data_IF_457443496894
#
_entry.id   IF_457443496894
#
_cell.length_a   1.000
_cell.length_b   1.000
_cell.length_c   1.000
_cell.angle_alpha   90.00
_cell.angle_beta   90.00
_cell.angle_gamma   90.00
#
_symmetry.space_group_name_H-M   'P 1'
#
loop_
_entity.id
_entity.type
_entity.pdbx_description
1 polymer ?
#
# COMPACT_ATOMS: atom_id res chain seq x y z
N UNK A 1 4.52 -39.71 -10.46
CA UNK A 1 5.15 -38.97 -9.57
C UNK A 1 4.40 -37.79 -9.29
N UNK A 2 4.15 -37.32 -8.50
CA UNK A 2 3.29 -36.15 -7.54
C UNK A 2 4.10 -35.31 -7.39
N UNK A 3 4.12 -34.28 -7.97
CA UNK A 3 5.08 -33.17 -7.67
C UNK A 3 4.40 -32.35 -6.93
N UNK A 4 4.52 -32.07 -5.49
CA UNK A 4 4.07 -31.20 -4.32
C UNK A 4 3.85 -29.96 -4.90
N UNK A 5 2.65 -29.12 -4.35
CA UNK A 5 1.92 -27.98 -4.39
C UNK A 5 2.33 -27.07 -3.41
N UNK A 6 2.97 -27.84 -2.25
CA UNK A 6 3.29 -27.19 -1.08
C UNK A 6 3.86 -25.69 -0.96
N UNK A 7 4.04 -25.01 -1.63
CA UNK A 7 4.86 -23.77 -1.50
C UNK A 7 3.97 -21.96 -1.68
N UNK A 8 2.76 -22.16 -2.46
CA UNK A 8 1.75 -21.41 -2.67
C UNK A 8 1.29 -20.80 -1.48
N UNK A 9 1.66 -21.33 -0.24
CA UNK A 9 0.81 -20.49 0.82
C UNK A 9 1.60 -19.96 1.89
N UNK A 10 2.83 -19.61 1.73
CA UNK A 10 3.89 -19.15 2.26
C UNK A 10 3.90 -17.39 2.55
N UNK A 11 3.34 -16.87 1.29
CA UNK A 11 3.62 -15.60 0.80
C UNK A 11 2.25 -14.64 1.68
N UNK A 12 1.15 -15.29 1.49
CA UNK A 12 -0.14 -14.29 1.71
C UNK A 12 -0.21 -14.03 3.18
N UNK A 13 0.43 -15.09 3.84
CA UNK A 13 0.72 -15.58 5.79
C UNK A 13 1.11 -14.21 6.17
N UNK A 14 1.92 -13.63 5.10
CA UNK A 14 3.79 -12.60 5.94
C UNK A 14 2.49 -11.15 5.60
N UNK A 15 2.02 -10.91 4.89
CA UNK A 15 1.27 -9.61 4.16
C UNK A 15 0.00 -9.27 5.03
N UNK A 16 -0.86 -10.77 5.61
CA UNK A 16 -2.03 -10.77 6.50
C UNK A 16 -2.31 -10.87 7.78
N UNK A 17 -0.73 -11.63 8.19
CA UNK A 17 -0.85 -11.75 9.49
C UNK A 17 -0.41 -10.18 10.53
N UNK A 18 0.31 -9.49 9.79
CA UNK A 18 0.20 -8.33 10.76
C UNK A 18 -0.92 -7.05 11.26
N UNK A 19 -1.99 -7.52 10.73
CA UNK A 19 -3.17 -7.25 10.41
C UNK A 19 -4.22 -6.89 11.44
N UNK A 20 -4.22 -8.28 12.39
CA UNK A 20 -4.71 -8.97 13.22
C UNK A 20 -5.34 -8.50 14.64
N UNK A 21 -4.07 -7.72 15.09
CA UNK A 21 -3.94 -7.55 16.65
C UNK A 21 -3.91 -6.60 16.66
N UNK A 22 -5.56 -5.81 16.97
CA UNK A 22 -5.72 -4.35 17.76
C UNK A 22 -7.33 -4.62 18.01
N UNK A 23 -7.89 -5.03 18.66
CA UNK A 23 -8.88 -5.22 19.74
C UNK A 23 -8.99 -6.07 21.04
N UNK A 24 -9.12 -5.66 22.67
CA UNK A 24 -8.62 -6.92 23.33
C UNK A 24 -7.75 -6.15 24.54
N UNK A 25 -8.29 -6.04 26.21
CA UNK A 25 -9.28 -5.84 26.90
C UNK A 25 -8.38 -5.64 27.72
N UNK A 26 -8.69 -4.01 28.06
CA UNK A 26 -8.75 -3.64 29.71
C UNK A 26 -9.95 -3.72 30.32
N UNK A 27 -9.84 -5.30 31.41
CA UNK A 27 -10.33 -5.66 31.96
C UNK A 27 -9.88 -4.98 34.18
N UNK A 28 -10.29 -4.11 34.12
CA UNK A 28 -10.13 -3.36 35.72
C UNK A 28 -10.02 -4.56 36.80
N UNK A 29 -9.76 -3.16 38.10
CA UNK A 29 -10.12 -3.73 39.36
C UNK A 29 -10.20 -2.73 39.97
N UNK A 30 -10.88 -2.46 40.79
CA UNK A 30 -11.47 -1.40 42.11
C UNK A 30 -12.14 -2.42 42.84
N UNK A 31 -11.95 -2.40 44.28
CA UNK A 31 -12.52 -3.15 45.29
C UNK A 31 -13.73 -2.50 46.38
N UNK A 32 -14.59 -3.01 46.37
CA UNK A 32 -15.44 -2.80 47.57
C UNK A 32 -16.09 -1.20 48.46
N UNK A 33 -17.31 -1.51 48.92
CA UNK A 33 -18.57 -1.50 49.45
C UNK A 33 -18.99 -0.79 50.23
N UNK A 34 -20.30 0.32 49.91
CA UNK A 34 -21.26 -0.02 51.45
C UNK A 34 -22.71 -0.34 50.63
N UNK A 35 -23.26 -1.08 51.07
CA UNK A 35 -25.24 -0.75 51.23
C UNK A 35 -25.68 0.14 52.37
N UNK A 36 -26.65 0.48 51.81
CA UNK A 36 -28.27 0.05 52.59
C UNK A 36 -29.26 0.55 52.02
N UNK A 37 -30.22 -0.78 52.12
CA UNK A 37 -31.38 -1.52 52.35
C UNK A 37 -32.64 -0.46 51.40
N UNK A 38 -33.21 -1.25 50.71
CA UNK A 38 -34.87 -1.54 50.21
C UNK A 38 -35.56 -0.63 50.73
N UNK A 39 -37.07 -0.42 49.58
CA UNK A 39 -37.87 -0.73 49.55
C UNK A 39 -38.95 -0.20 48.48
N UNK A 40 -39.63 -0.85 47.28
CA UNK A 40 -40.73 -0.58 46.93
C UNK A 40 -41.14 -1.68 45.42
N UNK A 41 -41.95 -2.17 45.70
CA UNK A 41 -42.78 -3.07 44.96
C UNK A 41 -43.02 -3.08 43.62
N UNK A 42 -42.76 -4.05 42.48
CA UNK A 42 -43.74 -5.01 41.63
C UNK A 42 -44.29 -4.62 40.60
N UNK A 43 -43.75 -4.45 39.01
CA UNK A 43 -45.06 -5.35 38.08
C UNK A 43 -43.75 -5.84 37.07
N UNK A 44 -44.08 -6.92 36.83
CA UNK A 44 -43.40 -7.53 35.40
C UNK A 44 -43.99 -7.69 33.90
N UNK A 45 -43.75 -7.31 32.66
CA UNK A 45 -43.69 -8.53 32.07
C UNK A 45 -42.12 -9.11 30.89
N UNK A 46 -42.68 -10.30 31.58
CA UNK A 46 -41.04 -11.28 30.85
C UNK A 46 -41.84 -11.00 29.23
N UNK A 47 -40.31 -11.03 28.03
CA UNK A 47 -39.97 -11.62 27.04
C UNK A 47 -38.58 -12.02 26.60
N UNK A 48 -38.44 -13.48 26.91
CA UNK A 48 -36.52 -14.05 26.90
C UNK A 48 -37.03 -14.01 25.13
N UNK A 49 -35.26 -13.54 24.91
CA UNK A 49 -35.25 -14.31 22.87
C UNK A 49 -33.91 -15.00 23.38
N UNK A 50 -33.88 -16.68 23.49
CA UNK A 50 -33.07 -17.02 23.46
C UNK A 50 -31.67 -16.91 22.38
N UNK A 51 -30.64 -17.02 23.13
CA UNK A 51 -29.38 -17.09 22.32
C UNK A 51 -28.95 -18.58 21.63
N UNK A 52 -29.02 -18.41 20.17
CA UNK A 52 -28.62 -19.41 19.44
C UNK A 52 -27.45 -19.27 18.96
N UNK A 53 -26.57 -19.90 19.55
CA UNK A 53 -24.93 -20.49 18.82
C UNK A 53 -25.45 -21.72 18.24
N UNK A 54 -25.30 -21.50 16.77
CA UNK A 54 -24.67 -22.79 16.00
C UNK A 54 -24.69 -22.52 14.63
N UNK A 55 -23.63 -22.73 13.85
CA UNK A 55 -23.39 -22.85 12.66
C UNK A 55 -22.23 -21.90 12.04
N UNK A 56 -21.39 -21.66 12.61
CA UNK A 56 -20.04 -21.31 11.84
C UNK A 56 -19.81 -22.92 10.14
N UNK A 57 -20.40 -22.45 9.23
CA UNK A 57 -20.18 -23.60 8.48
C UNK A 57 -18.97 -22.58 7.29
N UNK A 58 -17.80 -23.32 7.13
CA UNK A 58 -16.77 -23.07 6.40
C UNK A 58 -17.52 -22.51 4.55
N UNK A 59 -17.24 -21.89 4.08
CA UNK A 59 -18.15 -21.74 2.43
C UNK A 59 -16.43 -21.71 2.09
N UNK A 60 -16.12 -22.81 1.27
CA UNK A 60 -14.88 -23.09 0.67
C UNK A 60 -15.19 -22.19 -0.54
N UNK A 61 -14.14 -21.40 -0.82
CA UNK A 61 -14.40 -20.30 -2.41
C UNK A 61 -14.76 -20.95 -3.77
N UNK A 62 -15.92 -21.34 -4.18
CA UNK A 62 -16.17 -22.09 -5.17
C UNK A 62 -15.05 -20.90 -6.21
N UNK A 63 -13.58 -21.67 -6.78
CA UNK A 63 -12.74 -21.49 -8.22
C UNK A 63 -14.06 -21.99 -9.62
N UNK A 64 -14.23 -20.55 -9.89
CA UNK A 64 -14.50 -20.15 -11.10
C UNK A 64 -13.78 -21.01 -12.28
N UNK A 65 -13.97 -21.81 -13.15
CA UNK A 65 -13.33 -22.37 -14.13
C UNK A 65 -13.38 -21.28 -15.38
N UNK A 66 -12.00 -20.71 -15.92
CA UNK A 66 -11.86 -19.92 -16.76
C UNK A 66 -12.39 -20.53 -18.38
N UNK A 67 -13.11 -20.13 -19.19
CA UNK A 67 -13.68 -20.42 -20.69
C UNK A 67 -12.68 -21.02 -21.27
N UNK A 68 -12.22 -22.42 -21.32
CA UNK A 68 -11.70 -22.62 -22.36
C UNK A 68 -12.00 -22.12 -24.39
N UNK A 69 -11.63 -21.49 -25.28
CA UNK A 69 -11.88 -21.90 -26.21
C UNK A 69 -10.36 -21.32 -27.31
N UNK A 70 -10.45 -22.48 -27.93
CA UNK A 70 -10.44 -22.89 -29.28
C UNK A 70 -8.76 -22.23 -30.23
N UNK A 71 -7.98 -23.11 -30.37
CA UNK A 71 -7.02 -23.45 -32.05
C UNK A 71 -7.39 -22.91 -32.76
N UNK A 72 -7.10 -21.83 -33.81
CA UNK A 72 -6.54 -21.36 -34.98
C UNK A 72 -5.08 -20.98 -35.33
N UNK A 73 -4.98 -22.38 -36.22
CA UNK A 73 -3.38 -22.60 -37.07
C UNK A 73 -3.58 -21.56 -37.74
N UNK A 74 -2.57 -20.85 -37.79
CA UNK A 74 -2.06 -20.15 -38.99
C UNK A 74 -0.28 -20.59 -39.25
N UNK A 75 -0.10 -20.60 -40.70
CA UNK A 75 1.35 -21.11 -40.86
C UNK A 75 1.85 -19.95 -41.45
N UNK A 76 3.57 -19.92 -41.13
CA UNK A 76 3.76 -18.61 -41.31
C UNK A 76 4.28 -17.83 -42.67
N UNK A 77 4.14 -16.35 -43.18
CA UNK A 77 4.80 -16.00 -44.22
C UNK A 77 6.00 -15.40 -44.31
N UNK A 78 7.13 -15.43 -44.78
CA UNK A 78 8.25 -15.27 -44.89
C UNK A 78 8.66 -13.35 -45.44
N UNK A 79 9.81 -13.32 -44.91
CA UNK A 79 10.68 -12.44 -44.64
C UNK A 79 10.95 -11.90 -46.50
N UNK A 80 10.88 -10.61 -46.55
CA UNK A 80 12.36 -10.64 -47.46
C UNK A 80 13.39 -9.27 -47.21
N UNK A 81 14.71 -10.15 -46.86
CA UNK A 81 16.39 -8.96 -46.47
C UNK A 81 16.28 -8.24 -48.00
N UNK A 82 16.84 -7.68 -47.46
CA UNK A 82 18.02 -6.48 -49.04
C UNK A 82 18.56 -5.97 -47.81
N UNK A 83 19.90 -6.03 -48.29
CA UNK A 83 21.38 -5.75 -48.25
C UNK A 83 21.53 -4.46 -48.80
N UNK A 84 22.24 -3.15 -48.27
CA UNK A 84 23.61 -2.80 -48.85
C UNK A 84 24.16 -1.57 -48.18
N UNK A 85 25.31 -1.72 -48.00
CA UNK A 85 26.37 -0.28 -47.05
C UNK A 85 26.46 0.40 -48.05
N UNK A 86 26.15 1.40 -47.53
CA UNK A 86 28.05 2.40 -47.63
C UNK A 86 28.68 2.93 -46.86
N UNK A 87 29.51 3.36 -46.69
CA UNK A 87 30.44 4.10 -46.06
C UNK A 87 31.20 5.34 -46.29
N UNK A 88 30.43 6.32 -45.75
CA UNK A 88 31.62 7.39 -45.10
C UNK A 88 31.74 8.33 -44.15
N UNK A 89 33.36 7.67 -43.33
CA UNK A 89 33.95 8.55 -43.02
C UNK A 89 33.41 10.08 -41.96
N UNK A 90 33.58 9.75 -40.48
CA UNK A 90 34.39 10.67 -40.01
C UNK A 90 34.71 10.25 -38.37
N UNK A 91 36.41 10.47 -38.75
CA UNK A 91 37.37 10.83 -37.89
C UNK A 91 36.90 10.84 -36.37
N UNK A 92 37.74 10.02 -35.60
CA UNK A 92 38.08 9.96 -34.15
C UNK A 92 38.26 11.24 -33.68
N UNK A 93 37.39 11.83 -32.18
CA UNK A 93 37.87 12.52 -31.08
C UNK A 93 37.77 11.66 -29.94
N UNK A 94 38.81 11.05 -29.50
CA UNK A 94 38.71 10.34 -28.19
C UNK A 94 38.52 11.14 -27.12
N UNK A 95 37.80 11.26 -26.27
CA UNK A 95 37.00 11.72 -25.37
C UNK A 95 37.02 10.90 -24.24
N UNK A 96 37.64 9.87 -23.78
CA UNK A 96 37.42 9.18 -22.54
C UNK A 96 35.94 10.41 -21.32
N UNK A 97 34.64 10.13 -21.62
CA UNK A 97 34.04 10.45 -20.46
C UNK A 97 33.93 8.98 -20.11
N UNK A 98 34.40 9.23 -18.99
CA UNK A 98 33.88 8.08 -17.80
C UNK A 98 32.79 9.31 -17.08
N UNK A 99 31.69 8.70 -17.86
CA UNK A 99 30.31 9.07 -17.79
C UNK A 99 30.29 8.43 -16.14
N UNK A 100 30.53 9.08 -15.22
CA UNK A 100 29.80 8.66 -13.62
C UNK A 100 28.59 8.94 -13.81
N UNK A 101 27.90 7.86 -14.25
CA UNK A 101 26.47 7.84 -14.30
C UNK A 101 26.29 7.98 -12.90
N UNK A 102 25.37 9.32 -12.56
CA UNK A 102 25.17 9.61 -10.80
C UNK A 102 23.69 9.00 -11.26
N UNK A 103 24.02 7.78 -10.56
CA UNK A 103 22.64 6.67 -10.20
C UNK A 103 21.91 8.08 -8.83
N UNK A 104 21.22 8.14 -9.86
CA UNK A 104 20.42 8.64 -8.21
C UNK A 104 19.90 8.23 -7.45
N UNK A 105 20.13 8.47 -6.43
CA UNK A 105 19.92 7.62 -4.70
C UNK A 105 18.93 6.75 -4.64
N UNK A 106 18.44 5.59 -4.21
CA UNK A 106 17.51 4.86 -4.39
C UNK A 106 16.44 6.03 -2.79
N UNK A 107 15.44 6.31 -3.05
CA UNK A 107 14.75 6.62 -2.09
C UNK A 107 12.56 6.69 -2.54
N UNK A 108 11.82 6.82 -0.88
CA UNK A 108 10.76 7.68 -0.79
C UNK A 108 10.88 8.73 -0.15
N UNK A 109 9.86 9.36 -0.81
CA UNK A 109 9.47 10.93 -0.13
C UNK A 109 8.17 10.81 -0.30
N UNK A 110 7.56 12.30 0.40
CA UNK A 110 6.27 12.75 0.42
C UNK A 110 6.50 14.43 -0.30
N UNK A 111 5.95 14.80 -1.72
CA UNK A 111 5.66 15.71 -2.18
C UNK A 111 4.91 16.35 -2.51
N UNK A 112 4.42 17.27 -2.17
CA UNK A 112 3.27 18.24 -1.72
C UNK A 112 3.28 19.77 -2.94
N UNK A 113 1.87 19.76 -3.45
CA UNK A 113 1.70 20.47 -4.65
C UNK A 113 1.89 22.33 -3.95
N UNK A 114 1.26 22.15 -2.57
CA UNK A 114 1.93 23.20 -2.08
C UNK A 114 1.85 23.48 -1.02
N UNK A 115 2.41 24.02 0.36
CA UNK A 115 2.99 24.25 1.55
C UNK A 115 2.40 24.97 2.83
N UNK A 116 1.67 25.90 1.81
CA UNK A 116 0.69 27.12 2.51
C UNK A 116 -0.47 26.98 2.06
N UNK A 117 -1.61 26.71 2.77
CA UNK A 117 -3.21 26.73 2.16
C UNK A 117 -4.30 27.11 3.40
N UNK A 118 -5.14 27.96 2.99
CA UNK A 118 -5.99 28.94 3.89
C UNK A 118 -6.92 27.36 4.20
N UNK A 119 -7.93 27.81 5.19
CA UNK A 119 -9.17 26.81 5.77
C UNK A 119 -9.73 26.51 5.07
N UNK A 120 -10.27 24.95 4.61
CA UNK A 120 -10.94 24.29 3.85
C UNK A 120 -10.44 24.11 2.52
N UNK A 121 -9.24 24.57 2.12
CA UNK A 121 -8.39 24.30 0.36
C UNK A 121 -7.65 22.62 1.29
N UNK A 122 -7.70 22.20 0.06
CA UNK A 122 -6.84 20.53 0.30
C UNK A 122 -5.76 21.16 -0.36
N UNK A 123 -4.39 20.19 -0.05
CA UNK A 123 -3.02 20.26 -0.40
C UNK A 123 -3.02 18.70 -0.73
N UNK A 124 -2.48 18.68 -1.97
CA UNK A 124 -2.06 17.47 -2.41
C UNK A 124 -0.65 17.02 -2.62
N UNK A 125 -0.38 15.62 -1.35
CA UNK A 125 0.74 14.85 -0.89
C UNK A 125 0.86 13.76 -2.23
N UNK A 126 1.89 14.12 -2.75
CA UNK A 126 2.14 12.90 -3.63
C UNK A 126 3.46 11.82 -3.51
N UNK A 127 3.00 10.93 -3.21
CA UNK A 127 4.06 9.99 -2.53
C UNK A 127 5.10 9.20 -3.14
N UNK A 128 5.65 9.39 -3.68
CA UNK A 128 7.15 9.17 -4.44
C UNK A 128 8.14 8.49 -4.77
N UNK A 129 8.27 7.16 -4.80
CA UNK A 129 9.69 6.12 -4.96
C UNK A 129 10.25 6.50 -6.11
N UNK A 130 11.84 6.46 -6.13
CA UNK A 130 12.92 6.69 -7.32
C UNK A 130 13.79 5.75 -6.81
N UNK A 131 14.05 4.71 -7.90
CA UNK A 131 15.26 4.23 -8.38
C UNK A 131 15.67 3.16 -7.01
N UNK A 132 13.99 2.61 -7.06
CA UNK A 132 13.88 1.09 -6.00
C UNK A 132 14.04 0.11 -7.25
N UNK A 133 15.04 -0.76 -7.27
CA UNK A 133 14.74 -1.70 -8.21
C UNK A 133 14.05 -2.66 -7.79
N UNK A 134 12.68 -3.31 -9.07
CA UNK A 134 12.41 -3.99 -9.09
C UNK A 134 11.45 -4.23 -8.35
N UNK A 135 10.51 -3.17 -8.11
CA UNK A 135 9.40 -3.18 -7.00
C UNK A 135 8.37 -4.42 -7.44
N UNK A 136 8.14 -4.95 -6.43
CA UNK A 136 6.98 -5.78 -6.82
C UNK A 136 5.97 -5.34 -5.20
N UNK A 137 6.23 -5.02 -4.15
CA UNK A 137 5.34 -4.88 -3.09
C UNK A 137 5.89 -3.39 -2.19
N UNK A 138 4.87 -2.63 -1.92
CA UNK A 138 5.43 -1.85 -0.68
C UNK A 138 4.51 -2.18 0.47
N UNK A 139 4.86 -1.15 1.77
CA UNK A 139 3.87 -0.77 2.87
C UNK A 139 3.91 0.82 3.41
N UNK A 140 3.39 1.67 3.45
CA UNK A 140 4.10 2.70 4.11
C UNK A 140 2.83 3.36 5.14
N UNK A 141 3.47 3.77 5.82
CA UNK A 141 2.76 4.73 7.24
C UNK A 141 3.15 5.89 7.48
N UNK A 142 2.09 6.68 7.58
CA UNK A 142 2.30 7.91 7.21
C UNK A 142 1.27 8.51 8.65
N UNK A 143 2.27 9.92 9.47
CA UNK A 143 1.79 10.91 9.99
C UNK A 143 1.05 11.97 9.92
N UNK A 144 0.37 13.03 10.57
CA UNK A 144 -0.54 13.91 10.31
C UNK A 144 -0.99 14.28 11.41
N UNK A 145 -1.18 15.69 11.98
CA UNK A 145 -2.24 16.23 13.02
C UNK A 145 -3.49 16.06 12.93
N UNK A 146 -4.57 15.56 12.90
CA UNK A 146 -5.82 15.31 12.37
C UNK A 146 -6.69 16.64 13.31
N UNK A 147 -5.86 17.03 14.20
CA UNK A 147 -6.75 18.51 14.42
C UNK A 147 -6.45 20.31 13.69
N UNK A 148 -4.98 19.74 12.57
CA UNK A 148 -4.98 20.84 11.56
C UNK A 148 -5.58 20.20 10.31
N UNK A 149 -5.48 19.00 9.78
CA UNK A 149 -5.50 18.51 8.66
C UNK A 149 -6.58 17.28 8.48
N UNK A 150 -7.06 17.27 7.60
CA UNK A 150 -8.62 15.94 7.55
C UNK A 150 -7.71 15.57 6.43
N UNK A 151 -7.45 14.04 6.50
CA UNK A 151 -7.00 13.40 4.93
C UNK A 151 -8.45 13.18 4.36
N UNK A 152 -8.13 13.26 2.98
CA UNK A 152 -9.28 13.58 2.31
C UNK A 152 -9.35 12.29 0.96
N UNK A 153 -9.88 11.99 0.28
CA UNK A 153 -9.94 11.13 -1.10
C UNK A 153 -10.26 12.26 -2.09
N UNK A 154 -9.17 12.42 -3.77
CA UNK A 154 -9.37 13.65 -3.75
C UNK A 154 -10.09 13.60 -5.31
N UNK A 155 -10.50 12.56 -5.53
CA UNK A 155 -12.05 12.15 -6.23
C UNK A 155 -13.28 12.72 -5.93
N UNK A 156 -13.55 12.68 -4.78
CA UNK A 156 -15.00 12.67 -4.08
C UNK A 156 -15.04 13.74 -3.09
N UNK A 157 -13.62 14.24 -2.71
CA UNK A 157 -13.20 15.74 -1.41
C UNK A 157 -13.75 15.09 -0.07
N UNK A 158 -14.33 13.66 0.30
CA UNK A 158 -14.56 12.65 1.04
C UNK A 158 -13.56 12.94 2.28
N UNK A 159 -13.58 12.49 3.29
CA UNK A 159 -12.62 12.21 4.47
C UNK A 159 -12.23 10.57 4.18
N UNK A 160 -11.13 10.31 3.89
CA UNK A 160 -10.69 9.23 4.29
C UNK A 160 -10.95 8.02 5.28
N UNK A 161 -11.77 6.93 4.64
CA UNK A 161 -11.92 5.93 5.50
C UNK A 161 -10.93 5.03 5.77
N UNK A 162 -11.01 4.25 7.26
CA UNK A 162 -9.94 3.41 7.68
C UNK A 162 -9.58 2.42 6.64
N UNK A 163 -10.08 1.59 5.35
CA UNK A 163 -10.00 0.66 4.88
C UNK A 163 -9.92 1.59 3.86
N UNK A 164 -10.14 2.38 3.06
CA UNK A 164 -10.07 2.93 2.16
C UNK A 164 -8.37 3.10 1.54
N UNK A 165 -8.31 2.79 0.34
CA UNK A 165 -6.88 2.88 -0.78
C UNK A 165 -6.64 4.47 -0.96
N UNK A 166 -5.55 5.03 -0.76
CA UNK A 166 -5.53 6.16 -1.62
C UNK A 166 -5.26 6.23 -2.99
N UNK A 167 -6.33 6.42 -3.74
CA UNK A 167 -5.76 6.71 -5.55
C UNK A 167 -4.48 7.40 -5.85
N UNK A 168 -4.85 8.04 -7.57
CA UNK A 168 -3.58 8.07 -8.36
C UNK A 168 -1.84 8.15 -8.16
N UNK A 169 -1.93 6.82 -8.02
CA UNK A 169 -0.73 6.01 -7.58
C UNK A 169 -0.59 5.42 -9.41
N UNK A 170 0.85 5.23 -9.72
CA UNK A 170 0.98 4.53 -11.04
C UNK A 170 2.11 3.15 -10.67
N UNK A 171 2.63 3.31 -9.90
CA UNK A 171 3.41 2.16 -9.47
C UNK A 171 2.65 0.73 -8.96
N UNK A 172 2.63 0.15 -9.28
CA UNK A 172 2.20 -1.33 -9.00
C UNK A 172 0.46 -1.27 -9.42
N UNK A 173 0.70 -1.20 -10.44
CA UNK A 173 -1.11 -0.73 -11.19
C UNK A 173 -1.23 -1.67 -12.21
N UNK A 174 -0.57 -2.63 -12.96
CA UNK A 174 -0.69 -3.41 -14.11
C UNK A 174 -2.03 -4.31 -13.80
N UNK A 175 -3.09 -4.90 -14.23
CA UNK A 175 -3.81 -5.90 -13.46
C UNK A 175 -3.33 -7.14 -13.70
N UNK A 176 -2.98 -7.34 -14.96
CA UNK A 176 -2.05 -8.57 -15.19
C UNK A 176 -1.30 -9.42 -14.49
N UNK A 177 -0.89 -8.51 -13.63
CA UNK A 177 0.16 -8.84 -12.00
C UNK A 177 -0.53 -9.44 -11.39
N UNK A 178 -2.12 -9.23 -11.03
CA UNK A 178 -2.55 -9.51 -9.95
C UNK A 178 -2.64 -8.55 -8.62
N UNK A 179 -3.00 -7.36 -8.91
CA UNK A 179 -2.96 -6.38 -7.62
C UNK A 179 -3.61 -6.15 -6.35
N UNK A 180 -2.70 -6.62 -5.19
CA UNK A 180 -3.24 -6.97 -4.30
C UNK A 180 -3.20 -5.30 -3.26
N UNK A 181 -4.43 -4.51 -2.92
CA UNK A 181 -4.20 -3.57 -2.48
C UNK A 181 -4.53 -3.80 -0.76
N UNK A 182 -4.31 -3.11 0.00
CA UNK A 182 -4.90 -3.30 1.94
C UNK A 182 -4.01 -1.75 2.34
N UNK A 183 -5.24 -1.83 3.10
CA UNK A 183 -5.20 -0.15 4.06
C UNK A 183 -5.84 -0.79 5.32
N UNK A 184 -5.37 -0.21 6.00
CA UNK A 184 -5.44 -0.48 7.79
C UNK A 184 -4.85 0.79 8.52
N UNK A 185 -5.79 1.99 7.96
CA UNK A 185 -5.50 3.30 8.59
C UNK A 185 -6.09 3.50 10.17
N UNK A 186 -5.90 4.16 10.88
CA UNK A 186 -6.38 4.99 11.84
C UNK A 186 -6.62 6.73 11.87
N UNK A 187 -7.47 6.91 11.06
CA UNK A 187 -7.52 8.29 10.24
C UNK A 187 -7.58 9.54 11.60
N UNK A 188 -9.05 9.11 12.47
CA UNK A 188 -9.34 9.64 13.38
C UNK A 188 -8.01 10.25 14.28
N UNK A 189 -6.84 9.41 14.17
CA UNK A 189 -5.88 9.38 15.29
C UNK A 189 -4.80 9.73 14.33
N UNK A 190 -4.97 10.55 13.16
CA UNK A 190 -3.81 11.25 12.12
C UNK A 190 -2.97 10.12 11.49
N UNK A 191 -3.39 8.64 11.17
CA UNK A 191 -2.44 7.69 10.81
C UNK A 191 -2.97 7.07 9.16
N UNK A 192 -2.18 7.20 8.88
CA UNK A 192 -2.63 6.56 7.68
C UNK A 192 -1.54 5.53 6.93
N UNK A 193 -2.17 4.12 6.70
CA UNK A 193 -1.36 3.02 6.84
C UNK A 193 -1.87 1.86 5.48
N UNK A 194 -1.27 2.22 4.23
CA UNK A 194 -1.72 1.42 3.34
C UNK A 194 -0.45 0.32 2.36
N UNK A 195 -0.86 -0.56 2.06
CA UNK A 195 0.42 -1.29 0.78
C UNK A 195 -0.38 -2.03 -0.43
N UNK A 196 0.75 -2.24 -1.27
CA UNK A 196 0.11 -2.62 -2.43
C UNK A 196 1.26 -3.46 -2.83
N UNK A 197 0.82 -4.69 -3.55
CA UNK A 197 2.02 -5.57 -4.50
C UNK A 197 1.01 -6.05 -5.26
N UNK A 198 2.22 -6.74 -6.26
CA UNK A 198 1.68 -7.97 -7.33
C UNK A 198 1.43 -9.58 -6.53
N UNK A 199 0.61 -9.98 -7.14
CA UNK A 199 0.87 -11.23 -6.51
C UNK A 199 1.11 -12.60 -7.83
N UNK A 200 1.21 -12.01 -9.00
CA UNK A 200 1.59 -12.72 -9.89
C UNK A 200 3.09 -12.38 -10.10
N UNK A 201 4.21 -12.54 -9.67
CA UNK A 201 5.12 -12.08 -9.43
C UNK A 201 6.22 -12.89 -10.70
N UNK A 202 6.03 -14.24 -10.63
CA UNK A 202 6.34 -15.09 -12.04
C UNK A 202 5.92 -14.64 -13.46
N UNK A 203 4.75 -14.05 -13.69
CA UNK A 203 4.46 -13.24 -14.76
C UNK A 203 5.02 -11.91 -15.19
N UNK A 204 5.08 -11.28 -14.18
CA UNK A 204 6.05 -10.17 -13.85
C UNK A 204 7.43 -10.03 -14.10
N UNK A 205 7.97 -10.90 -13.55
CA UNK A 205 9.69 -11.26 -13.85
C UNK A 205 9.75 -11.53 -15.41
N UNK A 206 9.00 -12.71 -15.96
CA UNK A 206 8.77 -12.87 -17.31
C UNK A 206 8.58 -11.61 -18.33
N UNK A 207 7.61 -10.64 -17.66
CA UNK A 207 7.69 -9.67 -18.74
C UNK A 207 9.12 -8.60 -18.86
N UNK A 208 10.04 -9.21 -17.96
CA UNK A 208 11.58 -8.14 -18.04
C UNK A 208 11.36 -6.60 -18.22
N UNK A 209 10.40 -6.04 -17.71
CA UNK A 209 10.35 -4.91 -17.50
C UNK A 209 9.73 -4.58 -16.11
N UNK A 210 10.85 -4.50 -15.07
CA UNK A 210 10.72 -3.56 -13.87
C UNK A 210 10.21 -3.36 -13.29
N UNK A 211 9.44 -2.61 -12.82
CA UNK A 211 9.19 -1.13 -12.54
C UNK A 211 10.06 -0.54 -11.38
N UNK A 212 10.62 1.13 -10.92
CA UNK A 212 11.77 1.05 -9.94
C UNK A 212 11.39 2.50 -9.77
N UNK A 213 10.33 3.08 -10.68
CA UNK A 213 9.99 4.79 -10.13
C UNK A 213 8.85 4.90 -10.23
N UNK A 214 8.08 6.31 -9.58
CA UNK A 214 6.57 6.44 -9.90
C UNK A 214 5.97 7.40 -8.61
N UNK A 215 4.77 7.42 -9.05
CA UNK A 215 3.76 7.36 -7.67
C UNK A 215 3.20 6.60 -7.30
N UNK A 216 3.18 6.48 -5.74
CA UNK A 216 2.48 5.49 -4.96
C UNK A 216 1.21 5.85 -4.62
N UNK A 217 0.91 6.90 -4.51
CA UNK A 217 -0.87 7.41 -3.99
C UNK A 217 -0.57 8.82 -3.99
N UNK A 218 -1.41 9.42 -4.07
CA UNK A 218 -1.94 10.94 -3.95
C UNK A 218 -2.74 11.08 -3.21
N UNK A 219 -3.06 11.69 -1.90
CA UNK A 219 -3.60 11.89 -0.62
C UNK A 219 -3.86 12.99 -0.48
N UNK A 220 -5.58 13.37 -0.49
CA UNK A 220 -5.43 14.86 -0.24
C UNK A 220 -5.53 15.39 1.46
N UNK A 221 -5.28 16.29 1.85
CA UNK A 221 -5.09 16.97 3.45
C UNK A 221 -5.85 18.51 3.34
N UNK A 222 -6.97 18.24 3.64
CA UNK A 222 -7.80 19.21 3.50
C UNK A 222 -7.63 20.01 5.28
N UNK A 223 -7.64 21.55 4.94
CA UNK A 223 -6.74 22.40 6.21
C UNK A 223 -8.64 22.71 7.28
N UNK A 224 -7.70 22.02 8.54
CA UNK A 224 -8.97 22.61 8.94
C UNK A 224 -8.81 23.68 10.17
N UNK A 225 -7.19 24.27 10.34
CA UNK A 225 -6.72 25.42 11.13
C UNK A 225 -5.37 25.89 10.23
N UNK A 226 -5.45 26.65 9.99
CA UNK A 226 -4.30 27.90 9.71
C UNK A 226 -2.85 27.34 10.40
N UNK A 227 -2.62 26.65 10.87
CA UNK A 227 -1.61 26.02 11.73
C UNK A 227 -0.35 25.44 11.16
N UNK A 228 1.07 25.80 11.90
CA UNK A 228 2.23 24.85 11.01
C UNK A 228 1.77 23.79 11.49
N UNK A 229 2.00 22.65 10.49
CA UNK A 229 2.15 21.37 11.09
C UNK A 229 3.23 20.74 10.14
N UNK A 230 3.42 18.65 10.73
CA UNK A 230 4.07 18.22 9.52
C UNK A 230 3.16 16.97 9.12
N UNK A 231 3.78 16.67 7.77
CA UNK A 231 3.31 15.32 7.30
C UNK A 231 4.74 14.36 6.91
N UNK A 232 4.38 13.15 7.95
CA UNK A 232 5.73 12.40 7.28
C UNK A 232 6.04 10.64 7.47
N UNK A 233 6.47 10.55 7.25
CA UNK A 233 6.76 8.38 7.33
C UNK A 233 7.02 8.83 8.53
N UNK A 234 6.29 7.55 9.17
CA UNK A 234 6.51 7.28 10.54
C UNK A 234 6.60 6.02 11.36
N UNK A 235 7.85 4.90 12.44
CA UNK A 235 7.20 3.65 12.64
C UNK A 235 6.31 3.72 13.33
N UNK A 236 5.79 2.32 12.80
CA UNK A 236 4.32 1.59 14.03
C UNK A 236 4.71 0.11 14.27
N UNK A 237 4.52 -0.20 15.89
CA UNK A 237 4.63 -1.36 15.92
C UNK A 237 3.88 -2.56 15.26
N UNK A 238 3.04 -2.35 14.28
CA UNK A 238 2.51 -3.01 13.25
C UNK A 238 3.58 -3.38 12.41
N UNK A 239 4.29 -2.23 11.75
CA UNK A 239 5.81 -2.33 10.53
C UNK A 239 7.07 -2.88 11.34
N UNK A 240 7.58 -3.80 12.23
CA UNK A 240 8.86 -3.56 12.75
C UNK A 240 10.01 -3.74 12.11
N UNK A 241 11.18 -3.26 11.86
CA UNK A 241 12.30 -3.12 10.80
C UNK A 241 12.20 -2.61 9.70
N UNK A 242 10.82 -1.84 9.60
CA UNK A 242 10.31 -0.73 8.67
C UNK A 242 11.63 -0.10 8.38
N UNK A 243 11.64 0.51 7.79
CA UNK A 243 12.76 1.80 7.36
C UNK A 243 11.93 2.81 7.46
N UNK A 244 12.13 3.96 8.98
CA UNK A 244 11.24 5.19 8.92
C UNK A 244 9.74 4.99 8.74
N UNK A 245 9.34 3.78 9.10
CA UNK A 245 7.35 3.57 8.39
C UNK A 245 7.57 2.94 7.81
N UNK A 246 8.33 2.73 6.21
CA UNK A 246 8.16 1.86 5.12
C UNK A 246 8.85 0.58 4.88
N UNK A 247 8.12 -0.36 4.42
CA UNK A 247 8.76 -1.24 3.65
C UNK A 247 8.49 -1.13 1.90
N UNK A 248 9.62 -1.52 1.53
CA UNK A 248 9.51 -2.15 -0.13
C UNK A 248 9.97 -3.64 -0.31
N UNK A 249 9.76 -4.07 -1.06
CA UNK A 249 9.62 -5.81 -1.31
C UNK A 249 10.10 -5.84 -3.08
N UNK A 250 11.57 -5.99 -3.15
CA UNK A 250 11.77 -6.61 -4.34
C UNK A 250 10.56 -7.55 -5.47
N UNK A 251 10.95 -8.26 -6.73
CA UNK A 251 10.10 -9.31 -7.32
C UNK A 251 10.35 -10.67 -6.63
N UNK A 252 11.32 -10.62 -5.97
CA UNK A 252 11.61 -11.98 -5.15
C UNK A 252 11.10 -11.93 -4.12
N UNK A 253 10.55 -10.86 -2.95
CA UNK A 253 10.03 -10.30 -1.87
C UNK A 253 10.90 -10.33 -1.10
N UNK A 254 12.28 -9.96 -0.95
CA UNK A 254 13.22 -9.30 -0.19
C UNK A 254 12.52 -8.21 0.17
N UNK A 255 12.93 -7.97 1.71
CA UNK A 255 12.55 -6.52 1.74
C UNK A 255 14.14 -5.65 1.87
N UNK A 256 13.71 -4.62 1.22
CA UNK A 256 14.54 -3.92 1.02
C UNK A 256 15.01 -2.83 1.99
N UNK A 257 16.15 -2.51 2.31
CA UNK A 257 16.65 -1.58 3.44
C UNK A 257 17.37 -0.69 2.86
N UNK A 258 18.17 -0.58 1.68
CA UNK A 258 19.29 0.24 0.98
C UNK A 258 18.75 1.67 0.44
N UNK A 259 17.56 2.17 0.60
CA UNK A 259 17.03 3.49 -0.06
C UNK A 259 16.97 4.77 1.60
N UNK A 260 17.08 5.92 0.82
CA UNK A 260 16.60 7.04 1.79
C UNK A 260 15.10 7.10 2.15
N UNK A 261 14.93 7.61 3.43
CA UNK A 261 13.44 8.05 3.18
C UNK A 261 13.36 9.73 3.33
N UNK A 262 12.60 10.31 2.49
CA UNK A 262 12.71 12.17 2.74
C UNK A 262 11.97 12.51 4.04
N UNK A 263 12.92 13.21 4.52
CA UNK A 263 12.44 14.14 5.78
C UNK A 263 10.71 14.68 5.52
N UNK A 264 10.24 14.82 6.96
CA UNK A 264 8.68 15.37 6.92
C UNK A 264 8.72 16.33 5.88
N UNK A 265 7.21 16.83 5.57
CA UNK A 265 7.29 17.86 4.52
C UNK A 265 6.48 18.90 5.54
N UNK A 266 6.64 20.32 6.18
CA UNK A 266 6.02 21.46 6.50
C UNK A 266 4.66 21.89 6.00
N UNK A 267 3.78 21.63 6.61
CA UNK A 267 2.83 22.54 5.81
C UNK A 267 2.74 23.91 6.69
N UNK A 268 2.09 24.88 6.51
CA UNK A 268 1.84 26.33 6.71
C UNK A 268 0.51 26.87 7.08
#
# INVERSE_FOLDING_TARGET
MIKSSLIKTGIITVLAMLILCGCGGRTGKEPDAAEPTISGETNKPTASVEANRDALQSIDPVYTQSPENVNGTVVPNESPENNNMDNSNQTSNTANNDGTSSSAEANIQIVLDKNTAKKDEIITAKIILNNIPKIAGYQVNIKYDPNILQAVDLDTGKPLEDKQIPGGGDVLSNPDYNVLPLAASDVKNGVINFAKAYVNVDEYKESNNPESSGVLALIGFKVLKEESTVISFADTPSMPNAVSGTYVYDWDFNVLTNYSVGKGVKVN
#
